data_IF_735000992905
#
_entry.id   IF_735000992905
#
_cell.length_a   1.000
_cell.length_b   1.000
_cell.length_c   1.000
_cell.angle_alpha   90.00
_cell.angle_beta   90.00
_cell.angle_gamma   90.00
#
_symmetry.space_group_name_H-M   'P 1'
#
loop_
_entity.id
_entity.type
_entity.pdbx_description
1 polymer ?
#
# COMPACT_ATOMS: atom_id res chain seq x y z
N UNK A 1 12.71 -37.44 -7.81
CA UNK A 1 11.84 -36.41 -8.30
C UNK A 1 11.14 -35.73 -6.93
N UNK A 2 11.74 -34.63 -6.28
CA UNK A 2 11.16 -34.02 -5.29
C UNK A 2 9.90 -33.44 -5.13
N UNK A 3 9.08 -34.06 -4.08
CA UNK A 3 7.75 -33.26 -4.54
C UNK A 3 8.12 -31.91 -3.77
N UNK A 4 7.87 -30.77 -4.19
CA UNK A 4 7.61 -29.47 -3.89
C UNK A 4 6.88 -29.37 -2.44
N UNK A 5 6.69 -28.95 -1.44
CA UNK A 5 5.97 -29.16 -0.27
C UNK A 5 4.54 -27.94 -0.51
N UNK A 6 3.86 -28.42 -0.04
CA UNK A 6 2.43 -27.34 -0.71
C UNK A 6 1.90 -26.61 0.86
N UNK A 7 2.80 -25.25 1.02
CA UNK A 7 2.50 -24.34 2.12
C UNK A 7 0.92 -24.10 1.64
N UNK A 8 0.59 -24.15 2.93
CA UNK A 8 -1.04 -23.82 3.21
C UNK A 8 -0.85 -22.18 2.80
N UNK A 9 -2.04 -21.79 1.80
CA UNK A 9 -2.45 -20.93 0.91
C UNK A 9 -2.37 -19.59 2.44
N UNK A 10 -1.88 -18.88 1.93
CA UNK A 10 -1.91 -17.91 3.18
C UNK A 10 -2.68 -17.11 2.89
N UNK A 11 -3.81 -16.66 3.93
CA UNK A 11 -4.66 -15.71 3.57
C UNK A 11 -4.28 -14.51 2.93
N UNK A 12 -5.14 -14.10 1.84
CA UNK A 12 -4.07 -12.78 1.40
C UNK A 12 -5.26 -11.71 1.65
N UNK A 13 -4.74 -10.89 2.12
CA UNK A 13 -5.47 -9.85 3.20
C UNK A 13 -5.94 -8.91 1.63
N UNK A 14 -7.07 -8.48 1.49
CA UNK A 14 -7.99 -8.02 0.36
C UNK A 14 -8.10 -6.35 0.66
N UNK A 15 -8.12 -5.77 0.16
CA UNK A 15 -8.27 -4.42 0.46
C UNK A 15 -8.99 -3.63 -0.88
N UNK A 16 -9.88 -2.65 0.13
CA UNK A 16 -10.72 -1.84 -1.17
C UNK A 16 -9.56 -0.13 -1.54
N UNK A 17 -9.73 -0.07 -2.77
CA UNK A 17 -9.20 1.26 -3.37
C UNK A 17 -10.37 2.00 -2.84
N UNK A 18 -9.39 3.33 -2.69
CA UNK A 18 -10.02 4.40 -2.66
C UNK A 18 -10.46 5.61 -3.61
N UNK A 19 -10.09 4.80 -5.01
CA UNK A 19 -10.41 5.86 -6.50
C UNK A 19 -11.68 4.64 -6.89
N UNK A 20 -11.88 3.79 -7.03
CA UNK A 20 -12.43 3.08 -7.71
C UNK A 20 -13.97 2.18 -7.06
N UNK A 21 -13.17 2.15 -5.58
CA UNK A 21 -13.88 1.87 -4.68
C UNK A 21 -14.06 0.03 -4.84
N UNK A 22 -13.06 -0.62 -5.69
CA UNK A 22 -13.17 -2.13 -6.39
C UNK A 22 -12.38 -3.27 -5.07
N UNK A 23 -12.58 -4.41 -4.29
CA UNK A 23 -11.90 -4.89 -3.70
C UNK A 23 -10.61 -5.73 -4.10
N UNK A 24 -9.69 -5.38 -3.98
CA UNK A 24 -8.07 -6.05 -4.39
C UNK A 24 -7.50 -6.88 -3.70
N UNK A 25 -6.73 -7.47 -4.13
CA UNK A 25 -5.29 -8.30 -3.09
C UNK A 25 -4.67 -7.18 -2.93
N UNK A 26 -4.12 -6.78 -1.40
CA UNK A 26 -3.25 -5.64 -1.02
C UNK A 26 -1.91 -5.91 -1.82
N UNK A 27 -1.17 -6.74 -2.25
CA UNK A 27 -0.17 -6.41 -3.12
C UNK A 27 -0.34 -5.64 -4.83
N UNK A 28 -1.96 -5.84 -4.75
CA UNK A 28 -1.97 -5.19 -6.00
C UNK A 28 -2.30 -3.24 -5.66
N UNK A 29 -2.34 -3.23 -4.48
CA UNK A 29 -2.89 -1.95 -4.21
C UNK A 29 -1.41 -1.50 -3.46
N UNK A 30 -1.06 0.39 -3.79
CA UNK A 30 -0.01 0.76 -3.13
C UNK A 30 -0.74 1.05 -2.04
N UNK A 31 0.13 1.49 -0.94
CA UNK A 31 -0.17 2.34 0.07
C UNK A 31 0.17 3.68 0.34
N UNK A 32 -1.09 4.95 0.92
CA UNK A 32 -0.75 5.79 1.13
C UNK A 32 -0.75 6.41 2.51
N UNK A 33 0.29 6.67 3.03
CA UNK A 33 0.05 6.54 4.35
C UNK A 33 0.12 8.17 4.62
N UNK A 34 -0.80 8.93 5.27
CA UNK A 34 -0.20 9.95 5.92
C UNK A 34 0.02 10.81 7.62
N UNK A 35 1.57 11.31 7.13
CA UNK A 35 2.36 11.50 8.53
C UNK A 35 2.34 12.95 8.53
N UNK A 36 2.55 13.23 9.67
CA UNK A 36 2.52 14.78 10.12
C UNK A 36 1.81 15.69 8.85
N UNK A 37 0.72 15.49 8.98
CA UNK A 37 -0.53 15.93 8.05
C UNK A 37 -0.33 15.58 6.69
N UNK A 38 0.69 15.65 6.22
CA UNK A 38 1.07 15.06 5.20
C UNK A 38 0.94 13.94 4.25
N UNK A 39 -0.02 13.50 3.20
CA UNK A 39 -0.19 12.18 2.30
C UNK A 39 1.38 11.43 1.92
N UNK A 40 1.78 10.64 1.67
CA UNK A 40 3.37 9.72 0.95
C UNK A 40 2.70 8.60 0.36
N UNK A 41 2.84 8.30 -0.80
CA UNK A 41 3.26 6.79 -1.20
C UNK A 41 4.26 6.64 -0.53
N UNK A 42 4.14 5.54 0.15
CA UNK A 42 5.55 4.37 0.85
C UNK A 42 4.93 2.98 0.70
N UNK A 43 6.59 2.45 0.54
CA UNK A 43 6.38 1.29 0.52
C UNK A 43 6.77 0.32 1.98
N UNK A 44 6.31 1.19 3.02
CA UNK A 44 6.85 0.84 4.18
C UNK A 44 5.89 1.51 5.64
N UNK A 45 6.28 0.42 6.64
CA UNK A 45 5.43 0.88 7.95
C UNK A 45 4.40 1.41 8.50
N UNK A 46 3.54 0.41 9.15
CA UNK A 46 2.45 0.68 9.62
C UNK A 46 1.86 1.31 10.36
N UNK A 47 2.86 2.56 10.37
CA UNK A 47 2.88 3.81 11.87
C UNK A 47 1.12 4.77 10.83
N UNK A 48 0.47 5.06 11.57
CA UNK A 48 -0.91 6.21 10.68
C UNK A 48 -1.93 5.91 10.29
N UNK A 49 -2.58 6.42 9.41
CA UNK A 49 -3.61 6.70 8.90
C UNK A 49 -3.18 5.94 7.01
N UNK A 50 -4.01 4.68 6.53
CA UNK A 50 -3.56 4.52 5.53
C UNK A 50 -4.75 4.79 4.25
N UNK A 51 -4.32 4.57 3.11
CA UNK A 51 -5.22 4.35 2.00
C UNK A 51 -4.76 3.49 1.20
N UNK A 52 -5.48 2.56 0.52
CA UNK A 52 -5.19 2.13 -0.71
C UNK A 52 -5.49 2.35 -2.00
N UNK A 53 -4.66 2.54 -2.84
CA UNK A 53 -4.87 2.66 -4.37
C UNK A 53 -4.36 1.55 -5.44
N UNK A 54 -5.01 1.59 -6.86
CA UNK A 54 -4.55 0.53 -7.38
C UNK A 54 -3.24 1.06 -8.60
N UNK A 55 -2.75 -0.17 -8.14
CA UNK A 55 -0.98 0.30 -8.98
C UNK A 55 -0.76 0.28 -10.49
N UNK A 56 -1.87 -0.62 -10.71
CA UNK A 56 -1.99 -1.15 -12.60
C UNK A 56 -3.18 -0.63 -12.82
N UNK A 57 -3.77 0.56 -12.45
CA UNK A 57 -5.02 1.39 -12.94
C UNK A 57 -4.81 2.81 -13.20
N UNK A 58 -4.44 3.11 -14.08
CA UNK A 58 -4.28 4.92 -14.13
C UNK A 58 -5.16 5.99 -13.88
N UNK A 59 -6.20 5.49 -14.64
CA UNK A 59 -7.52 6.21 -14.27
C UNK A 59 -7.67 5.99 -12.40
N UNK A 60 -7.10 5.78 -11.63
CA UNK A 60 -7.07 5.43 -10.46
C UNK A 60 -6.51 6.64 -9.44
N UNK A 61 -5.73 7.51 -10.40
CA UNK A 61 -4.61 8.21 -9.99
C UNK A 61 -4.88 9.60 -10.35
N UNK A 62 -6.19 10.10 -10.89
CA UNK A 62 -6.57 11.08 -11.40
C UNK A 62 -7.07 11.92 -10.33
N UNK A 63 -6.92 13.03 -10.25
CA UNK A 63 -7.20 13.42 -8.81
C UNK A 63 -8.48 14.20 -8.51
N UNK A 64 -9.04 14.06 -9.88
CA UNK A 64 -11.09 14.09 -9.21
C UNK A 64 -11.42 12.95 -8.76
N UNK A 65 -10.49 11.48 -9.06
CA UNK A 65 -11.18 10.13 -7.85
C UNK A 65 -10.27 10.48 -6.24
N UNK A 66 -9.22 10.97 -6.39
CA UNK A 66 -8.73 11.43 -5.29
C UNK A 66 -8.87 12.74 -4.32
N UNK A 67 -9.87 13.25 -5.15
CA UNK A 67 -9.68 14.41 -4.11
C UNK A 67 -10.36 14.12 -2.49
N UNK A 68 -11.68 13.07 -2.94
CA UNK A 68 -12.68 12.06 -1.76
C UNK A 68 -11.74 12.28 -0.67
N UNK A 69 -10.31 11.30 -0.94
CA UNK A 69 -9.91 10.94 -0.15
C UNK A 69 -8.42 11.77 0.75
N UNK A 70 -7.86 12.39 -0.10
CA UNK A 70 -6.69 13.46 0.39
C UNK A 70 -6.76 14.84 0.26
N UNK A 71 -8.34 15.23 -0.20
CA UNK A 71 -8.40 16.71 -0.40
C UNK A 71 -7.87 17.70 -0.93
N UNK A 72 -7.26 18.36 -0.16
CA UNK A 72 -5.80 19.98 -1.02
C UNK A 72 -4.74 18.91 -1.35
N UNK A 73 -4.49 17.72 -1.15
CA UNK A 73 -3.41 16.93 -1.17
C UNK A 73 -3.39 15.92 -2.80
N UNK A 74 -4.78 15.91 -3.09
CA UNK A 74 -5.03 14.79 -4.22
C UNK A 74 -4.09 15.16 -5.63
N UNK A 75 -4.37 16.37 -6.02
CA UNK A 75 -2.70 16.48 -6.82
C UNK A 75 -1.22 16.22 -6.76
N UNK A 76 -0.89 16.39 -5.30
CA UNK A 76 0.37 16.31 -5.28
C UNK A 76 0.43 14.68 -5.03
N UNK A 77 -0.61 13.85 -4.80
CA UNK A 77 -0.80 12.20 -4.48
C UNK A 77 -0.95 11.49 -5.79
N UNK A 78 -1.32 12.42 -6.91
CA UNK A 78 -1.97 11.78 -8.29
C UNK A 78 -0.22 12.20 -9.00
N UNK A 79 0.01 12.74 -9.14
CA UNK A 79 1.46 12.66 -9.60
C UNK A 79 2.55 11.51 -8.49
N UNK A 80 2.53 11.58 -7.42
CA UNK A 80 3.08 10.86 -6.74
C UNK A 80 2.86 8.87 -6.95
N UNK A 81 1.55 9.27 -7.47
CA UNK A 81 1.40 7.36 -8.10
C UNK A 81 1.49 7.60 -9.73
N UNK A 82 1.87 8.54 -9.75
CA UNK A 82 2.21 8.07 -11.73
C UNK A 82 3.78 7.58 -11.79
N UNK A 83 4.63 8.60 -10.59
CA UNK A 83 5.90 8.71 -10.60
C UNK A 83 6.15 7.20 -10.11
N UNK A 84 5.88 6.62 -9.23
CA UNK A 84 5.89 5.19 -8.96
C UNK A 84 5.80 4.32 -9.91
N UNK A 85 4.21 4.30 -10.68
CA UNK A 85 4.17 3.33 -11.98
C UNK A 85 5.55 3.38 -12.95
N UNK A 86 6.19 4.44 -13.02
CA UNK A 86 7.44 4.56 -14.35
C UNK A 86 8.41 3.70 -14.16
N UNK A 87 8.29 3.48 -12.83
CA UNK A 87 9.61 2.44 -12.40
C UNK A 87 8.76 1.19 -11.70
N UNK A 88 8.75 0.12 -12.54
CA UNK A 88 8.15 -1.01 -11.82
C UNK A 88 9.39 -2.11 -11.59
N UNK A 89 10.91 -1.61 -11.52
CA UNK A 89 11.94 -2.02 -10.44
C UNK A 89 12.23 -1.42 -9.40
N UNK A 90 11.51 -1.30 -8.35
CA UNK A 90 11.29 -1.10 -7.39
C UNK A 90 10.87 -1.56 -6.19
N UNK A 91 11.56 -2.88 -5.96
CA UNK A 91 11.07 -4.03 -5.50
C UNK A 91 10.75 -3.87 -4.31
N UNK A 92 9.20 -3.74 -3.55
CA UNK A 92 8.41 -3.46 -2.57
C UNK A 92 8.99 -4.53 -1.33
N UNK A 93 10.64 -4.85 -0.99
CA UNK A 93 10.39 -5.61 0.25
C UNK A 93 9.82 -4.74 1.24
N UNK A 94 8.38 -5.73 1.73
CA UNK A 94 8.00 -5.78 3.10
C UNK A 94 9.04 -5.71 4.19
N UNK A 95 9.22 -4.56 5.46
CA UNK A 95 9.69 -4.89 6.28
C UNK A 95 8.85 -5.61 7.30
N UNK A 96 8.68 -7.00 7.10
CA UNK A 96 8.39 -7.86 8.05
C UNK A 96 9.17 -7.68 9.19
N UNK A 97 9.60 -6.90 9.80
CA UNK A 97 9.99 -7.00 11.17
C UNK A 97 9.23 -6.90 12.26
N UNK A 98 9.44 -7.94 13.16
CA UNK A 98 8.69 -8.60 14.08
C UNK A 98 9.11 -7.63 15.40
N UNK A 99 8.73 -6.91 16.52
CA UNK A 99 8.42 -5.75 17.62
C UNK A 99 8.17 -7.29 18.28
N UNK A 100 9.27 -8.13 18.99
CA UNK A 100 9.48 -8.90 20.02
C UNK A 100 9.59 -8.52 21.06
N UNK A 101 8.63 -7.86 22.51
CA UNK A 101 8.57 -7.08 23.31
C UNK A 101 9.27 -8.81 24.43
N UNK A 102 10.63 -8.81 24.69
CA UNK A 102 11.17 -9.83 25.57
C UNK A 102 11.02 -9.59 27.07
N UNK A 103 10.05 -9.12 27.93
CA UNK A 103 9.72 -8.40 29.37
C UNK A 103 10.29 -10.18 29.96
N UNK A 104 11.39 -9.56 30.27
CA UNK A 104 12.10 -10.49 31.57
C UNK A 104 12.16 -9.81 32.64
N UNK A 105 11.10 -10.83 33.33
CA UNK A 105 10.66 -10.47 35.20
C UNK A 105 12.23 -10.74 35.82
N UNK A 106 12.12 -9.78 36.90
CA UNK A 106 12.88 -10.26 37.32
C UNK A 106 12.29 -10.78 39.02
#
# INVERSE_FOLDING_TARGET
MTAAPLTPSRHVPERTCVACRRKRPQQELLRVTREAGRWSVRAGNRVGRGAYVCADTPECWQEKRLRRAFRAQAAEIAEQLQTHHKDPNQNHSAPGARVSPEVSHV
#
